data_IF_100111165157
#
_entry.id   IF_100111165157
#
_cell.length_a   1.000
_cell.length_b   1.000
_cell.length_c   1.000
_cell.angle_alpha   90.00
_cell.angle_beta   90.00
_cell.angle_gamma   90.00
#
_symmetry.space_group_name_H-M   'P 1'
#
loop_
_entity.id
_entity.type
_entity.pdbx_description
1 polymer ?
#
# COMPACT_ATOMS: atom_id res chain seq x y z
N UNK A 1 8.56 -2.67 -17.41
CA UNK A 1 7.78 -3.22 -16.75
C UNK A 1 6.60 -3.41 -16.68
N UNK A 2 6.12 -5.18 -16.74
CA UNK A 2 4.86 -5.56 -17.40
C UNK A 2 3.68 -5.13 -16.51
N UNK A 3 2.69 -3.98 -16.27
CA UNK A 3 1.57 -3.66 -16.16
C UNK A 3 0.88 -5.02 -15.40
N UNK A 4 0.38 -5.47 -15.92
CA UNK A 4 -0.52 -6.85 -16.11
C UNK A 4 0.15 -7.32 -14.72
N UNK A 5 1.19 -7.75 -15.02
CA UNK A 5 2.05 -8.68 -14.09
C UNK A 5 1.77 -8.12 -12.89
N UNK A 6 2.13 -6.31 -12.85
CA UNK A 6 1.62 -5.95 -11.30
C UNK A 6 0.37 -6.02 -10.61
N UNK A 7 -0.67 -5.70 -11.69
CA UNK A 7 -2.28 -5.72 -10.90
C UNK A 7 -2.09 -6.98 -10.51
N UNK A 8 -1.95 -8.07 -11.47
CA UNK A 8 -2.40 -9.49 -10.90
C UNK A 8 -1.84 -9.12 -9.20
N UNK A 9 -0.77 -9.15 -9.19
CA UNK A 9 0.66 -9.05 -8.10
C UNK A 9 -0.62 -8.69 -7.06
N UNK A 10 -0.89 -7.08 -7.03
CA UNK A 10 -1.47 -6.61 -6.56
C UNK A 10 -2.59 -7.31 -5.90
N UNK A 11 -3.46 -7.92 -7.26
CA UNK A 11 -4.37 -8.33 -6.64
C UNK A 11 -4.77 -9.70 -5.46
N UNK A 12 -3.55 -10.43 -5.81
CA UNK A 12 -2.93 -11.70 -5.00
C UNK A 12 -2.91 -10.90 -3.50
N UNK A 13 -1.97 -10.07 -3.66
CA UNK A 13 -1.62 -9.58 -2.16
C UNK A 13 -2.87 -9.05 -1.42
N UNK A 14 -4.25 -8.23 -1.86
CA UNK A 14 -5.35 -8.06 -1.45
C UNK A 14 -6.23 -9.21 -1.22
N UNK A 15 -6.00 -10.04 -1.93
CA UNK A 15 -6.36 -11.82 -1.50
C UNK A 15 -6.16 -12.33 -0.17
N UNK A 16 -5.10 -12.23 0.01
CA UNK A 16 -3.89 -12.28 1.09
C UNK A 16 -4.30 -11.49 2.82
N UNK A 17 -4.68 -10.31 2.23
CA UNK A 17 -5.64 -9.36 3.41
C UNK A 17 -6.43 -9.35 3.67
N UNK A 18 -7.15 -9.83 2.83
CA UNK A 18 -8.73 -10.67 2.66
C UNK A 18 -8.95 -11.70 3.62
N UNK A 19 -8.25 -12.60 3.07
CA UNK A 19 -8.01 -13.96 4.08
C UNK A 19 -7.39 -14.20 5.29
N UNK A 20 -6.37 -13.54 5.76
CA UNK A 20 -5.80 -12.77 7.12
C UNK A 20 -7.11 -12.25 8.21
N UNK A 21 -8.09 -10.92 6.89
CA UNK A 21 -8.74 -10.52 8.05
C UNK A 21 -10.32 -11.65 8.02
N UNK A 22 -10.40 -12.51 7.29
CA UNK A 22 -11.31 -13.31 7.80
C UNK A 22 -11.19 -14.44 9.23
N UNK A 23 -10.18 -14.89 9.26
CA UNK A 23 -9.81 -15.38 10.19
C UNK A 23 -9.28 -14.09 11.91
N UNK A 24 -9.59 -13.13 12.10
CA UNK A 24 -9.53 -12.58 13.13
C UNK A 24 -11.07 -12.40 13.62
N UNK A 25 -10.62 -12.41 14.97
CA UNK A 25 -11.66 -11.66 16.05
C UNK A 25 -11.49 -9.80 16.17
N UNK A 26 -12.83 -9.20 16.55
CA UNK A 26 -11.86 -7.89 17.17
C UNK A 26 -11.30 -7.50 18.45
N UNK A 27 -11.22 -8.62 19.13
CA UNK A 27 -10.25 -8.43 20.35
C UNK A 27 -8.53 -8.33 19.72
N UNK A 28 -8.27 -9.58 19.02
CA UNK A 28 -6.77 -9.70 18.29
C UNK A 28 -6.82 -8.36 17.28
N UNK A 29 -7.49 -7.94 16.70
CA UNK A 29 -7.63 -7.31 15.26
C UNK A 29 -6.93 -5.81 15.96
N UNK A 30 -7.25 -5.61 17.14
CA UNK A 30 -7.07 -3.97 18.03
C UNK A 30 -5.98 -4.25 18.64
N UNK A 31 -5.38 -5.31 19.44
CA UNK A 31 -4.81 -5.59 20.41
C UNK A 31 -3.26 -5.11 19.80
N UNK A 32 -2.51 -4.41 20.73
CA UNK A 32 -1.05 -4.06 20.80
C UNK A 32 -0.47 -5.33 20.65
N UNK A 33 0.46 -5.80 19.94
CA UNK A 33 1.19 -7.13 19.44
C UNK A 33 2.08 -7.09 21.04
N UNK A 34 2.90 -8.66 21.32
CA UNK A 34 4.28 -8.44 22.22
C UNK A 34 4.99 -7.85 21.61
N UNK A 35 5.34 -7.74 20.55
CA UNK A 35 6.61 -6.96 19.61
C UNK A 35 6.42 -5.73 19.67
N UNK A 36 5.57 -4.71 20.32
CA UNK A 36 5.18 -3.62 20.21
C UNK A 36 4.89 -2.87 19.04
N UNK A 37 4.65 -1.74 19.59
CA UNK A 37 4.38 -0.83 17.52
C UNK A 37 2.81 -1.10 17.22
N UNK A 38 2.37 -1.34 15.87
CA UNK A 38 0.84 -1.31 15.36
C UNK A 38 0.48 -2.80 15.63
N UNK A 39 -0.93 -2.13 16.01
CA UNK A 39 -2.26 -3.54 16.07
C UNK A 39 -2.41 -3.57 14.83
N UNK A 40 -2.61 -5.34 14.44
CA UNK A 40 -3.12 -5.39 12.89
C UNK A 40 -4.08 -4.45 12.07
N UNK A 41 -5.55 -3.53 13.40
CA UNK A 41 -6.36 -2.73 13.03
C UNK A 41 -5.59 -1.42 12.58
N UNK A 42 -4.33 -1.21 13.04
CA UNK A 42 -3.64 0.21 12.42
C UNK A 42 -2.81 -0.14 11.24
N UNK A 43 -2.36 -1.21 10.78
CA UNK A 43 -1.47 -1.62 9.87
C UNK A 43 -2.37 -1.48 8.87
N UNK A 44 -3.89 -1.90 8.92
CA UNK A 44 -5.22 -2.26 7.73
C UNK A 44 -5.41 -1.13 7.31
N UNK A 45 -5.88 -0.26 8.43
CA UNK A 45 -6.17 1.44 8.02
C UNK A 45 -4.98 2.04 7.45
N UNK A 46 -4.06 1.92 7.24
CA UNK A 46 -2.39 2.69 6.79
C UNK A 46 -2.07 1.70 5.71
N UNK A 47 -2.44 0.76 5.72
CA UNK A 47 -2.11 0.20 4.25
C UNK A 47 -2.78 0.31 2.62
N UNK A 48 -4.71 0.51 3.37
CA UNK A 48 -5.77 1.22 2.73
C UNK A 48 -5.46 2.22 2.67
N UNK A 49 -5.56 3.37 3.39
CA UNK A 49 -5.89 4.25 3.14
C UNK A 49 -4.99 5.14 2.61
N UNK A 50 -3.55 4.93 2.60
CA UNK A 50 -2.39 5.00 1.64
C UNK A 50 -2.30 4.68 0.17
N UNK A 51 -3.13 3.05 0.50
CA UNK A 51 -2.95 2.49 -0.86
C UNK A 51 -4.31 3.46 -1.85
N UNK A 52 -5.53 4.12 -1.26
CA UNK A 52 -6.35 4.35 -1.89
C UNK A 52 -5.86 6.12 -2.30
N UNK A 53 -5.71 6.91 -1.88
CA UNK A 53 -4.36 8.11 -1.46
C UNK A 53 -3.39 8.00 -2.90
N UNK A 54 -2.59 6.76 -3.02
CA UNK A 54 -1.78 6.37 -4.09
C UNK A 54 -2.44 6.35 -5.74
N UNK A 55 -3.49 5.75 -5.57
CA UNK A 55 -4.90 5.50 -6.55
C UNK A 55 -5.14 6.72 -6.91
N UNK A 56 -5.54 7.55 -6.01
CA UNK A 56 -5.98 9.09 -6.53
C UNK A 56 -4.71 9.55 -7.12
N UNK A 57 -3.57 9.76 -6.20
CA UNK A 57 -2.44 10.10 -7.56
C UNK A 57 -1.94 9.82 -8.61
N UNK A 58 -2.39 8.49 -8.84
CA UNK A 58 -1.95 7.25 -10.17
C UNK A 58 -3.78 8.20 -10.97
N UNK A 59 -4.51 8.19 -10.53
CA UNK A 59 -5.79 9.11 -11.29
C UNK A 59 -5.50 9.84 -11.82
N UNK A 60 -4.58 10.98 -11.03
CA UNK A 60 -4.46 12.42 -11.55
C UNK A 60 -3.52 12.90 -12.95
N UNK A 61 -2.33 10.91 -12.74
CA UNK A 61 -1.36 10.99 -13.33
C UNK A 61 -2.04 10.38 -14.87
N UNK A 62 -3.26 9.78 -14.78
CA UNK A 62 -3.91 9.18 -16.26
C UNK A 62 -4.82 10.39 -16.87
N UNK A 63 -5.16 11.67 -16.08
CA UNK A 63 -6.09 12.57 -16.97
C UNK A 63 -5.04 13.67 -16.99
N UNK A 64 -3.77 13.58 -16.83
CA UNK A 64 -2.89 14.29 -17.01
C UNK A 64 -1.99 15.72 -16.36
N UNK A 65 -3.21 15.08 -15.20
CA UNK A 65 -2.75 16.23 -14.26
C UNK A 65 -1.66 15.89 -12.99
N UNK A 66 -0.71 16.86 -13.36
CA UNK A 66 0.48 16.07 -12.62
C UNK A 66 1.72 17.01 -13.54
N UNK A 67 2.92 16.97 -13.08
CA UNK A 67 4.04 17.33 -13.74
C UNK A 67 5.25 16.51 -14.43
N UNK A 68 5.91 17.48 -15.46
CA UNK A 68 7.00 16.65 -15.81
C UNK A 68 8.16 16.94 -15.18
N UNK A 69 8.95 15.89 -13.98
CA UNK A 69 9.60 15.72 -13.63
C UNK A 69 10.10 14.46 -13.81
N UNK A 70 11.65 14.19 -13.41
CA UNK A 70 12.33 13.17 -13.48
C UNK A 70 11.75 12.35 -11.95
N UNK A 71 11.73 11.04 -12.58
CA UNK A 71 11.66 10.34 -11.47
C UNK A 71 13.49 10.26 -10.52
N UNK A 72 13.90 10.25 -9.66
CA UNK A 72 15.01 9.87 -9.26
C UNK A 72 15.54 8.67 -9.11
N UNK A 73 16.81 8.46 -9.51
CA UNK A 73 17.24 6.97 -9.53
C UNK A 73 16.71 5.86 -8.59
N UNK A 74 17.70 6.17 -6.91
CA UNK A 74 17.46 5.48 -6.32
C UNK A 74 15.88 4.87 -5.84
N UNK A 75 14.98 5.68 -6.40
CA UNK A 75 13.50 5.64 -6.60
C UNK A 75 13.19 4.10 -7.96
N UNK A 76 13.81 4.41 -9.09
CA UNK A 76 13.94 3.95 -9.86
C UNK A 76 14.40 2.16 -9.49
N UNK A 77 15.50 2.35 -8.57
CA UNK A 77 16.40 1.14 -8.55
C UNK A 77 15.19 0.40 -6.95
N UNK A 78 14.37 1.14 -6.16
CA UNK A 78 13.19 0.57 -5.52
C UNK A 78 12.25 -0.27 -6.53
N UNK A 79 11.72 0.41 -7.51
CA UNK A 79 10.26 0.03 -7.94
C UNK A 79 11.18 -1.06 -9.29
N UNK A 80 12.43 -1.37 -9.42
CA UNK A 80 13.16 -2.17 -10.33
C UNK A 80 13.02 -3.57 -9.46
N UNK A 81 13.79 -3.82 -8.11
CA UNK A 81 14.04 -4.55 -7.00
C UNK A 81 12.39 -5.04 -6.73
N UNK A 82 11.52 -3.74 -6.41
CA UNK A 82 9.98 -4.26 -5.49
C UNK A 82 10.31 -4.75 -4.46
N UNK A 83 11.24 -3.93 -3.92
CA UNK A 83 11.25 -3.99 -2.21
C UNK A 83 11.99 -2.69 -1.99
N UNK A 84 11.49 -2.61 -0.61
CA UNK A 84 12.44 -1.42 0.11
C UNK A 84 14.14 -1.83 0.57
N UNK A 85 15.05 -0.87 0.67
CA UNK A 85 16.06 -1.44 0.99
C UNK A 85 15.89 -1.85 2.77
N UNK A 86 16.85 -2.99 2.57
CA UNK A 86 16.57 -3.62 3.84
C UNK A 86 17.40 -2.78 5.38
N UNK A 87 16.87 -3.21 6.27
CA UNK A 87 17.98 -2.08 7.39
C UNK A 87 17.36 -1.15 7.93
N UNK A 88 16.31 -0.10 6.85
CA UNK A 88 15.79 1.48 7.20
C UNK A 88 14.54 1.06 7.83
N UNK A 89 14.35 1.64 8.95
CA UNK A 89 13.01 1.37 9.40
C UNK A 89 12.26 3.46 9.17
N UNK A 90 11.26 2.89 8.14
CA UNK A 90 10.39 4.22 7.83
C UNK A 90 9.56 4.34 8.48
N UNK A 91 9.82 5.75 9.32
CA UNK A 91 9.33 6.64 9.81
C UNK A 91 7.86 6.80 9.05
N UNK A 92 6.53 6.74 9.01
CA UNK A 92 5.47 7.43 8.56
C UNK A 92 5.58 9.20 8.43
N UNK A 93 5.48 9.64 7.58
CA UNK A 93 5.29 11.03 7.72
C UNK A 93 4.29 11.87 8.90
N UNK A 94 4.54 12.39 9.86
CA UNK A 94 3.76 13.14 10.77
C UNK A 94 2.10 13.42 10.04
N UNK A 95 2.21 13.75 8.99
CA UNK A 95 0.78 13.95 8.33
C UNK A 95 -0.15 12.56 7.94
N UNK A 96 0.76 11.64 7.48
CA UNK A 96 0.11 10.38 7.16
C UNK A 96 0.43 9.31 8.68
N UNK A 97 1.06 9.75 9.73
CA UNK A 97 0.92 9.08 10.87
C UNK A 97 -0.63 9.63 11.84
N UNK A 98 -0.85 10.78 11.61
CA UNK A 98 -2.09 11.44 12.57
C UNK A 98 -3.78 10.49 11.17
N UNK A 99 -3.34 10.13 10.38
CA UNK A 99 -4.02 9.55 9.29
C UNK A 99 -4.44 7.69 10.17
N UNK A 100 -3.16 6.93 10.74
CA UNK A 100 -3.15 5.89 11.30
C UNK A 100 -4.37 5.68 12.36
N UNK A 101 -5.28 5.17 12.39
CA UNK A 101 -6.13 4.76 13.22
C UNK A 101 -6.78 3.18 13.61
N UNK A 102 -7.01 3.14 14.98
CA UNK A 102 -8.22 1.65 15.23
C UNK A 102 -8.80 1.87 14.09
N UNK A 103 -9.19 1.41 13.74
CA UNK A 103 -10.65 0.78 13.01
C UNK A 103 -11.02 -1.33 13.69
N UNK A 104 -12.44 -0.97 13.10
CA UNK A 104 -13.04 -2.65 13.47
C UNK A 104 -13.02 -3.23 12.40
N UNK A 105 -13.06 -4.40 12.11
CA UNK A 105 -13.43 -5.19 11.11
C UNK A 105 -14.16 -4.96 9.86
N UNK A 106 -15.03 -4.74 9.95
CA UNK A 106 -16.23 -4.21 9.01
C UNK A 106 -15.61 -3.04 8.15
N UNK A 107 -14.88 -2.13 9.48
CA UNK A 107 -14.18 -0.77 8.21
C UNK A 107 -13.09 -1.51 7.34
N UNK A 108 -12.59 -2.38 8.10
CA UNK A 108 -11.14 -2.91 7.52
C UNK A 108 -11.77 -3.36 5.86
N UNK A 109 -12.97 -4.36 6.21
CA UNK A 109 -13.68 -4.91 5.14
C UNK A 109 -13.56 -3.39 4.21
N UNK A 110 -14.22 -2.70 4.46
CA UNK A 110 -14.47 -1.41 3.34
C UNK A 110 -13.85 -1.15 2.78
N UNK A 111 -12.67 -0.79 3.70
CA UNK A 111 -11.56 -0.56 3.12
C UNK A 111 -11.01 -1.07 1.70
N UNK A 112 -10.98 -2.74 2.01
CA UNK A 112 -10.06 -3.63 0.92
C UNK A 112 -11.64 -3.16 -0.05
N UNK A 113 -12.58 -3.46 0.20
CA UNK A 113 -13.29 -3.50 -1.23
C UNK A 113 -13.35 -2.04 -2.07
N UNK A 114 -13.25 -0.72 -1.35
CA UNK A 114 -13.31 0.36 -2.06
C UNK A 114 -12.04 0.70 -2.64
N UNK A 115 -10.76 0.06 -2.05
CA UNK A 115 -9.64 -0.29 -2.82
C UNK A 115 -9.94 -1.08 -3.84
N UNK A 116 -10.58 -2.35 -4.21
CA UNK A 116 -10.72 -2.74 -5.27
C UNK A 116 -11.61 -2.09 -6.00
N UNK A 117 -12.53 -1.83 -6.06
CA UNK A 117 -13.28 -1.16 -6.73
C UNK A 117 -12.83 0.00 -7.26
N UNK A 118 -12.12 0.84 -6.79
CA UNK A 118 -11.13 1.96 -7.53
C UNK A 118 -10.22 1.20 -8.11
N UNK A 119 -9.25 0.18 -7.82
CA UNK A 119 -8.05 -0.18 -8.21
C UNK A 119 -8.43 -0.70 -9.87
N UNK A 120 -9.81 -2.13 -9.69
CA UNK A 120 -10.14 -2.12 -11.24
C UNK A 120 -10.97 -1.13 -11.95
N UNK A 121 -11.15 0.00 -11.69
CA UNK A 121 -11.83 1.53 -12.58
C UNK A 121 -10.73 1.95 -12.82
N UNK A 122 -9.45 2.00 -12.29
CA UNK A 122 -8.50 3.38 -12.92
C UNK A 122 -7.58 2.06 -13.97
N UNK A 123 -7.19 0.52 -13.44
CA UNK A 123 -6.27 -0.10 -14.39
C UNK A 123 -6.82 -0.55 -15.91
N UNK A 124 -7.50 -0.13 -16.16
CA UNK A 124 -7.86 -0.35 -18.03
C UNK A 124 -7.09 1.10 -18.67
N UNK A 125 -6.81 1.95 -17.90
CA UNK A 125 -6.53 3.46 -18.08
C UNK A 125 -4.91 3.80 -17.91
N UNK A 126 -4.57 3.17 -17.29
CA UNK A 126 -3.16 3.08 -16.41
C UNK A 126 -1.95 2.82 -17.93
N UNK A 127 -2.47 1.81 -19.08
CA UNK A 127 -1.37 1.77 -20.32
C UNK A 127 -1.50 2.66 -20.76
N UNK A 128 -2.59 3.57 -21.22
CA UNK A 128 -2.68 4.65 -22.16
C UNK A 128 -2.25 5.74 -21.63
N UNK A 129 -1.90 5.85 -19.97
CA UNK A 129 -1.60 6.84 -19.55
C UNK A 129 0.02 7.63 -19.54
N UNK A 130 0.12 8.66 -19.76
CA UNK A 130 1.84 9.28 -20.64
C UNK A 130 2.64 9.07 -18.98
N UNK A 131 4.01 8.73 -19.42
CA UNK A 131 4.78 8.20 -18.76
C UNK A 131 5.71 9.74 -18.14
N UNK A 132 5.63 10.05 -18.54
CA UNK A 132 6.24 11.93 -18.69
C UNK A 132 5.26 12.25 -17.66
N UNK A 133 4.04 12.27 -17.46
CA UNK A 133 2.95 12.78 -16.33
C UNK A 133 3.58 12.24 -14.92
N UNK A 134 3.51 13.06 -14.16
CA UNK A 134 3.81 12.44 -12.67
C UNK A 134 3.74 13.47 -11.86
N UNK A 135 2.95 12.81 -10.63
CA UNK A 135 2.61 13.70 -9.20
C UNK A 135 3.77 12.80 -8.04
N UNK A 136 3.48 13.72 -7.26
CA UNK A 136 4.34 14.15 -6.09
C UNK A 136 3.91 13.20 -5.19
N UNK A 137 4.75 11.83 -4.26
CA UNK A 137 4.75 11.10 -3.23
C UNK A 137 5.33 11.50 -2.54
N UNK A 138 5.03 11.71 -1.39
CA UNK A 138 5.88 12.43 -0.23
C UNK A 138 7.20 12.46 0.13
N UNK A 139 7.57 11.13 0.45
CA UNK A 139 9.16 10.53 0.18
C UNK A 139 10.03 10.07 -0.74
N UNK A 140 9.26 9.03 -1.87
CA UNK A 140 9.64 9.00 -3.16
C UNK A 140 9.60 10.00 -4.41
N UNK A 141 9.16 11.69 -4.52
CA UNK A 141 9.29 12.34 -5.10
C UNK A 141 8.58 12.00 -6.84
N UNK A 142 8.54 12.21 -7.59
CA UNK A 142 7.75 11.87 -8.91
C UNK A 142 7.75 10.71 -9.63
N UNK A 143 6.36 10.17 -9.29
CA UNK A 143 6.24 8.89 -9.91
C UNK A 143 5.06 9.05 -10.78
N UNK A 144 5.04 8.59 -12.42
CA UNK A 144 3.97 8.06 -12.90
C UNK A 144 3.03 7.17 -12.40
N UNK A 145 1.90 6.85 -13.61
CA UNK A 145 1.22 5.87 -13.34
C UNK A 145 0.94 4.73 -13.37
N UNK A 146 2.24 3.95 -13.97
CA UNK A 146 2.68 2.44 -13.88
C UNK A 146 3.41 2.59 -12.90
N UNK A 147 4.33 3.45 -12.53
CA UNK A 147 5.29 3.62 -11.05
C UNK A 147 4.03 3.51 -9.58
N UNK A 148 3.38 4.27 -9.84
CA UNK A 148 2.12 4.17 -9.02
C UNK A 148 1.66 3.23 -8.54
N UNK A 149 1.11 2.43 -9.85
CA UNK A 149 0.46 0.73 -9.52
C UNK A 149 1.88 0.00 -8.76
N UNK A 150 3.03 0.20 -9.46
CA UNK A 150 4.38 -0.72 -8.70
C UNK A 150 4.18 -0.34 -6.92
N UNK A 151 4.38 0.67 -7.27
CA UNK A 151 4.38 1.57 -5.65
C UNK A 151 3.58 0.80 -4.72
N UNK A 152 2.43 0.77 -4.87
CA UNK A 152 1.41 0.03 -4.46
C UNK A 152 1.29 -1.15 -3.99
N UNK A 153 1.95 -2.05 -4.98
CA UNK A 153 2.37 -3.61 -4.69
C UNK A 153 3.42 -3.78 -3.88
N UNK A 154 4.12 -2.76 -4.19
CA UNK A 154 5.40 -3.03 -3.09
C UNK A 154 5.51 -2.75 -1.20
N UNK A 155 4.07 -1.66 -1.22
CA UNK A 155 3.75 -1.14 -0.25
C UNK A 155 3.02 -2.21 0.26
N UNK A 156 1.89 -2.74 -0.24
CA UNK A 156 1.20 -3.96 0.17
C UNK A 156 2.08 -5.07 0.67
N UNK A 157 3.37 -5.36 -0.14
CA UNK A 157 3.76 -6.43 0.04
C UNK A 157 4.82 -6.15 1.58
N UNK A 158 5.44 -5.29 1.85
CA UNK A 158 5.77 -4.91 2.80
C UNK A 158 5.00 -4.67 4.07
N UNK A 159 3.75 -4.27 4.06
CA UNK A 159 2.91 -4.62 5.03
C UNK A 159 2.58 -6.05 5.35
N UNK A 160 2.30 -6.72 4.11
CA UNK A 160 2.33 -8.42 4.82
C UNK A 160 2.96 -9.10 4.84
N UNK A 161 4.37 -8.72 5.06
CA UNK A 161 5.33 -9.21 5.75
C UNK A 161 4.88 -8.60 7.57
N UNK A 162 4.57 -7.34 7.40
CA UNK A 162 4.54 -6.80 9.04
C UNK A 162 3.63 -7.50 9.70
N UNK A 163 2.83 -7.76 9.26
CA UNK A 163 1.03 -8.47 9.59
C UNK A 163 1.76 -9.94 9.94
N UNK A 164 2.90 -10.68 9.45
CA UNK A 164 3.45 -12.00 9.43
C UNK A 164 4.34 -11.87 10.79
N UNK A 165 4.91 -10.59 11.06
CA UNK A 165 5.63 -10.63 12.41
C UNK A 165 5.05 -10.73 13.80
N UNK A 166 3.70 -9.49 13.57
CA UNK A 166 2.89 -9.41 14.34
C UNK A 166 2.33 -10.66 14.55
N UNK A 167 1.23 -11.45 13.57
CA UNK A 167 1.19 -13.14 14.08
C UNK A 167 2.08 -13.63 14.72
N UNK A 168 3.58 -13.98 14.06
CA UNK A 168 4.82 -14.42 15.08
C UNK A 168 5.00 -14.46 16.42
N UNK A 169 4.71 -12.76 16.59
CA UNK A 169 5.19 -12.59 18.07
C UNK A 169 3.55 -12.98 19.33
N UNK A 170 2.45 -13.38 18.88
CA UNK A 170 1.39 -13.45 19.26
C UNK A 170 1.66 -15.51 20.07
N UNK A 171 2.01 -16.00 18.47
CA UNK A 171 2.17 -16.96 18.47
C UNK A 171 3.35 -17.85 19.88
N UNK A 172 4.47 -16.86 19.88
CA UNK A 172 5.59 -16.81 20.67
C UNK A 172 5.17 -16.80 21.85
N UNK A 173 4.28 -15.73 22.23
CA UNK A 173 3.19 -15.24 23.93
C UNK A 173 2.21 -16.25 24.53
N UNK A 174 1.96 -16.84 23.82
CA UNK A 174 0.57 -17.87 23.84
C UNK A 174 1.94 -19.33 24.45
#
# INVERSE_FOLDING_TARGET
MNTGKVYQSVIKKVAAYKAKLANMNEENFIHIPPIGGWSYSEVYSHIFDSSLLSLLALNNCVKGEGEIKPTHWAVKMVLFFGSFPPGKRYNVPKRLAERVKKINLMAAEQFILDFELQLAKNYPLIEKASSKIKTKHPRLGYLNAKQWLRFIEIHLNHHLKQLGRIEKSFQQSA
#
